data_IF_813728462871
#
_entry.id   IF_813728462871
#
_cell.length_a   1.000
_cell.length_b   1.000
_cell.length_c   1.000
_cell.angle_alpha   90.00
_cell.angle_beta   90.00
_cell.angle_gamma   90.00
#
_symmetry.space_group_name_H-M   'P 1'
#
loop_
_entity.id
_entity.type
_entity.pdbx_description
1 polymer ?
#
# COMPACT_ATOMS: atom_id res chain seq x y z
N UNK A 1 23.53 11.04 58.59
CA UNK A 1 24.09 9.97 57.24
C UNK A 1 23.11 9.02 56.82
N UNK A 2 21.94 10.02 55.90
CA UNK A 2 20.79 9.74 55.09
C UNK A 2 20.57 10.42 53.77
N UNK A 3 21.71 10.67 53.28
CA UNK A 3 22.18 11.51 51.91
C UNK A 3 22.55 10.36 50.96
N UNK A 4 23.35 9.10 51.52
CA UNK A 4 23.51 8.40 50.52
C UNK A 4 23.30 7.29 49.82
N UNK A 5 21.87 7.06 50.59
CA UNK A 5 21.21 5.47 50.12
C UNK A 5 20.29 6.29 48.66
N UNK A 6 20.48 7.82 48.11
CA UNK A 6 19.62 7.92 47.39
C UNK A 6 20.05 7.61 45.68
N UNK A 7 21.38 7.66 45.83
CA UNK A 7 23.01 8.20 44.68
C UNK A 7 22.61 6.57 44.15
N UNK A 8 22.40 5.35 45.24
CA UNK A 8 22.08 3.59 44.73
C UNK A 8 21.05 3.28 43.88
N UNK A 9 20.18 3.96 44.53
CA UNK A 9 18.66 3.80 43.46
C UNK A 9 18.87 3.64 42.40
N UNK A 10 19.72 5.09 41.90
CA UNK A 10 19.00 5.74 40.31
C UNK A 10 20.17 4.35 39.46
N UNK A 11 21.30 3.91 39.96
CA UNK A 11 22.29 2.86 39.13
C UNK A 11 22.01 1.75 39.25
N UNK A 12 20.74 1.53 39.54
CA UNK A 12 20.27 -0.11 39.31
C UNK A 12 18.92 0.23 37.95
N UNK A 13 18.70 1.22 37.80
CA UNK A 13 17.50 1.45 36.54
C UNK A 13 18.09 1.88 35.60
N UNK A 14 19.70 1.48 35.06
CA UNK A 14 20.52 1.89 34.10
C UNK A 14 20.83 0.18 33.57
N UNK A 15 20.64 -0.60 34.44
CA UNK A 15 21.75 -1.77 34.04
C UNK A 15 20.41 -3.25 33.27
N UNK A 16 19.85 -2.67 32.83
CA UNK A 16 18.08 -3.57 31.94
C UNK A 16 17.91 -2.98 30.70
N UNK A 17 19.03 -2.80 29.86
CA UNK A 17 18.73 -3.62 28.37
C UNK A 17 19.87 -3.28 27.70
N UNK A 18 20.57 -4.20 27.43
CA UNK A 18 21.49 -4.59 26.55
C UNK A 18 21.30 -6.26 25.95
N UNK A 19 20.23 -6.50 25.91
CA UNK A 19 19.88 -7.44 24.88
C UNK A 19 20.05 -6.52 23.39
N UNK A 20 21.23 -6.86 22.76
CA UNK A 20 21.63 -7.16 21.10
C UNK A 20 20.95 -8.03 20.94
N UNK A 21 19.58 -8.02 20.44
CA UNK A 21 19.26 -8.58 19.48
C UNK A 21 20.03 -8.17 17.83
N UNK A 22 20.75 -8.54 17.56
CA UNK A 22 20.97 -8.55 16.06
C UNK A 22 19.89 -8.20 15.37
N UNK A 23 19.06 -7.05 14.75
CA UNK A 23 18.72 -6.60 14.15
C UNK A 23 19.50 -6.95 12.93
N UNK A 24 19.22 -8.66 12.50
CA UNK A 24 19.38 -8.39 10.71
C UNK A 24 19.28 -7.04 10.41
N UNK A 25 19.58 -6.24 10.15
CA UNK A 25 19.28 -5.15 8.73
C UNK A 25 19.25 -6.49 7.76
N UNK A 26 17.91 -6.43 7.52
CA UNK A 26 17.41 -6.93 6.06
C UNK A 26 17.88 -5.21 5.61
N UNK A 27 18.94 -5.24 4.67
CA UNK A 27 18.85 -4.45 3.96
C UNK A 27 18.05 -4.73 2.47
N UNK A 28 16.57 -3.71 3.20
CA UNK A 28 15.70 -4.06 2.09
C UNK A 28 16.49 -3.14 0.94
N UNK A 29 16.88 -3.86 -0.46
CA UNK A 29 17.70 -3.23 -1.44
C UNK A 29 16.68 -2.04 -2.18
N UNK A 30 17.52 -1.40 -1.96
CA UNK A 30 16.76 0.33 -2.39
C UNK A 30 16.42 0.18 -3.94
N UNK A 31 15.83 -0.13 -4.48
CA UNK A 31 15.47 -0.78 -6.04
C UNK A 31 15.55 1.21 -6.24
N UNK A 32 16.92 1.13 -7.59
CA UNK A 32 16.92 2.44 -8.12
C UNK A 32 15.34 2.55 -9.24
N UNK A 33 15.43 3.89 -9.60
CA UNK A 33 14.15 3.45 -10.60
C UNK A 33 14.55 3.40 -11.96
N UNK A 34 16.07 3.01 -12.52
CA UNK A 34 16.89 2.59 -13.62
C UNK A 34 16.65 0.04 -13.72
N UNK A 35 16.71 0.31 -12.08
CA UNK A 35 16.21 -1.47 -12.12
C UNK A 35 14.84 -1.76 -11.57
N UNK A 36 13.79 -1.27 -11.87
CA UNK A 36 12.68 -0.87 -11.83
C UNK A 36 12.42 -2.15 -12.46
N UNK A 37 11.51 -3.24 -12.76
CA UNK A 37 11.12 -4.02 -13.81
C UNK A 37 9.58 -3.94 -13.59
N UNK A 38 8.90 -3.22 -14.66
CA UNK A 38 7.49 -3.50 -14.33
C UNK A 38 6.80 -4.71 -14.62
N UNK A 39 5.65 -5.14 -13.95
CA UNK A 39 5.25 -6.33 -13.86
C UNK A 39 4.70 -6.52 -15.17
N UNK A 40 4.59 -8.07 -15.39
CA UNK A 40 4.07 -8.32 -16.78
C UNK A 40 2.42 -8.04 -17.09
N UNK A 41 2.09 -8.80 -15.30
CA UNK A 41 0.73 -9.50 -15.08
C UNK A 41 -0.16 -8.69 -13.94
N UNK A 42 -1.30 -8.66 -13.82
CA UNK A 42 -2.08 -7.65 -13.09
C UNK A 42 -3.29 -8.86 -12.69
N UNK A 43 -3.84 -8.37 -11.30
CA UNK A 43 -5.74 -9.18 -11.43
C UNK A 43 -6.24 -9.31 -12.74
N UNK A 44 -6.41 -10.04 -13.53
CA UNK A 44 -7.53 -9.79 -14.70
C UNK A 44 -8.52 -11.02 -14.68
N UNK A 45 -9.79 -10.92 -14.82
CA UNK A 45 -10.96 -12.33 -15.16
C UNK A 45 -11.73 -11.78 -16.29
N UNK A 46 -12.19 -12.47 -17.24
CA UNK A 46 -14.01 -12.29 -17.95
C UNK A 46 -14.38 -12.94 -17.38
N UNK A 47 -14.85 -13.30 -16.38
CA UNK A 47 -15.95 -14.01 -15.88
C UNK A 47 -16.91 -12.91 -15.59
N UNK A 48 -18.42 -12.57 -15.66
CA UNK A 48 -19.11 -11.73 -15.79
C UNK A 48 -20.71 -12.85 -15.94
N UNK A 49 -21.32 -12.52 -14.62
CA UNK A 49 -22.79 -13.32 -14.36
C UNK A 49 -22.37 -14.38 -13.59
N UNK A 50 -21.40 -14.83 -13.25
CA UNK A 50 -20.93 -16.26 -13.41
C UNK A 50 -21.17 -16.48 -11.62
N UNK A 51 -21.46 -17.65 -10.81
CA UNK A 51 -21.19 -18.36 -9.26
C UNK A 51 -19.67 -18.78 -9.46
N UNK A 52 -19.16 -18.05 -8.45
CA UNK A 52 -17.82 -18.15 -8.15
C UNK A 52 -17.82 -19.12 -7.45
N UNK A 53 -16.72 -20.12 -7.04
CA UNK A 53 -16.62 -21.12 -6.05
C UNK A 53 -15.48 -20.82 -5.26
N UNK A 54 -15.41 -21.08 -3.81
CA UNK A 54 -15.05 -20.50 -3.06
C UNK A 54 -13.00 -20.42 -3.26
N UNK A 55 -12.36 -21.69 -4.26
CA UNK A 55 -11.28 -21.52 -4.05
C UNK A 55 -11.04 -20.75 -5.25
N UNK A 56 -11.59 -20.60 -6.34
CA UNK A 56 -11.31 -19.85 -7.40
C UNK A 56 -11.15 -18.21 -6.75
N UNK A 57 -12.44 -17.49 -5.71
CA UNK A 57 -12.22 -16.70 -5.16
C UNK A 57 -11.21 -16.15 -4.53
N UNK A 58 -11.02 -17.13 -3.59
CA UNK A 58 -9.57 -17.15 -3.03
C UNK A 58 -8.15 -17.12 -3.12
N UNK A 59 -8.50 -17.33 -4.64
CA UNK A 59 -7.13 -17.18 -5.66
C UNK A 59 -7.04 -16.30 -6.51
N UNK A 60 -8.40 -15.47 -6.59
CA UNK A 60 -8.60 -14.23 -6.96
C UNK A 60 -8.26 -13.08 -6.30
N UNK A 61 -8.60 -13.07 -5.02
CA UNK A 61 -7.82 -12.48 -3.88
C UNK A 61 -6.93 -12.34 -4.18
N UNK A 62 -5.80 -13.33 -3.72
CA UNK A 62 -4.67 -13.50 -3.51
C UNK A 62 -3.93 -12.74 -4.91
N UNK A 63 -4.14 -13.34 -5.86
CA UNK A 63 -3.48 -12.29 -7.32
C UNK A 63 -3.49 -10.87 -7.10
N UNK A 64 -5.10 -10.56 -6.85
CA UNK A 64 -5.38 -8.92 -6.74
C UNK A 64 -4.64 -8.36 -5.89
N UNK A 65 -4.49 -9.09 -4.37
CA UNK A 65 -3.48 -8.63 -3.63
C UNK A 65 -1.69 -8.50 -3.59
N UNK A 66 -1.49 -9.54 -4.20
CA UNK A 66 0.12 -10.03 -4.48
C UNK A 66 0.16 -8.72 -5.76
N UNK A 67 -0.51 -8.56 -6.82
CA UNK A 67 -0.34 -7.61 -7.74
C UNK A 67 0.04 -6.24 -7.53
N UNK A 68 -1.02 -5.83 -6.03
CA UNK A 68 -0.90 -4.58 -5.65
C UNK A 68 0.39 -4.43 -4.99
N UNK A 69 0.49 -5.65 -3.85
CA UNK A 69 2.55 -5.65 -3.65
C UNK A 69 3.22 -5.42 -4.22
N UNK A 70 3.26 -5.83 -5.72
CA UNK A 70 4.43 -5.80 -6.76
C UNK A 70 4.35 -4.40 -6.82
N UNK A 71 3.08 -3.85 -7.53
CA UNK A 71 2.68 -2.57 -7.97
C UNK A 71 2.98 -1.89 -7.21
N UNK A 72 2.96 -1.65 -5.70
CA UNK A 72 3.42 -1.11 -4.77
C UNK A 72 5.03 -0.50 -4.63
N UNK A 73 5.82 -1.59 -4.62
CA UNK A 73 6.87 -1.90 -4.20
C UNK A 73 7.71 -1.27 -5.26
N UNK A 74 7.33 -1.62 -6.73
CA UNK A 74 8.01 -0.74 -7.94
C UNK A 74 7.67 0.59 -8.10
N UNK A 75 6.78 1.35 -7.43
CA UNK A 75 6.32 2.33 -7.74
C UNK A 75 7.17 3.07 -6.30
N UNK A 76 7.64 2.49 -5.66
CA UNK A 76 8.25 3.33 -4.46
C UNK A 76 9.23 4.43 -4.75
N UNK A 77 10.51 4.06 -5.77
CA UNK A 77 11.64 4.76 -5.57
C UNK A 77 11.54 5.95 -6.75
N UNK A 78 9.73 6.00 -7.21
CA UNK A 78 9.35 7.29 -8.42
C UNK A 78 8.81 8.27 -7.03
N UNK A 79 8.01 7.23 -6.14
CA UNK A 79 7.31 8.11 -4.91
C UNK A 79 8.42 9.28 -4.22
N UNK A 80 9.51 8.24 -4.08
CA UNK A 80 10.60 8.70 -3.20
C UNK A 80 11.12 9.94 -3.46
N UNK A 81 11.46 10.14 -5.09
CA UNK A 81 12.18 11.22 -5.69
C UNK A 81 11.06 12.51 -5.76
N UNK A 82 9.80 11.66 -6.17
CA UNK A 82 8.71 13.03 -5.84
C UNK A 82 8.69 13.52 -4.40
N UNK A 83 8.60 12.53 -3.20
CA UNK A 83 8.78 13.04 -1.88
C UNK A 83 9.63 14.24 -1.46
N UNK A 84 10.93 13.69 -2.05
CA UNK A 84 12.36 14.96 -1.86
C UNK A 84 11.88 16.29 -2.63
N UNK A 85 10.76 16.50 -3.45
CA UNK A 85 10.83 17.35 -4.33
C UNK A 85 11.82 17.40 -6.13
N UNK A 86 12.22 16.82 -5.92
CA UNK A 86 12.84 16.16 -7.47
C UNK A 86 11.67 15.93 -8.19
N UNK A 87 12.06 16.33 -9.47
CA UNK A 87 11.55 15.74 -10.55
C UNK A 87 11.66 14.57 -11.23
N UNK A 88 11.01 13.66 -11.81
CA UNK A 88 10.81 12.51 -12.38
C UNK A 88 12.06 12.96 -14.16
N UNK A 89 13.34 12.46 -14.27
CA UNK A 89 13.51 12.14 -15.71
C UNK A 89 12.11 11.78 -16.66
N UNK A 90 12.44 12.28 -18.25
CA UNK A 90 11.36 11.24 -19.09
C UNK A 90 10.92 10.30 -19.06
N UNK A 91 11.75 8.98 -18.94
CA UNK A 91 12.07 7.93 -19.25
C UNK A 91 11.89 7.01 -17.35
N UNK A 92 11.68 8.03 -16.49
CA UNK A 92 11.34 7.86 -15.09
C UNK A 92 9.91 8.04 -15.45
N UNK A 93 9.70 8.93 -15.47
CA UNK A 93 8.01 9.54 -15.91
C UNK A 93 7.59 8.25 -16.71
N UNK A 94 7.35 8.43 -17.73
CA UNK A 94 6.94 7.04 -18.68
C UNK A 94 7.14 6.06 -17.98
N UNK A 95 7.95 5.63 -17.36
CA UNK A 95 7.65 3.81 -16.38
C UNK A 95 6.96 4.04 -15.10
N UNK A 96 6.88 5.30 -14.52
CA UNK A 96 5.60 5.60 -13.25
C UNK A 96 4.40 5.85 -14.02
N UNK A 97 4.07 6.69 -14.86
CA UNK A 97 2.84 6.29 -16.04
C UNK A 97 2.17 5.32 -16.02
N UNK A 98 3.07 4.33 -16.56
CA UNK A 98 2.47 2.84 -16.97
C UNK A 98 2.46 2.08 -15.56
N UNK A 99 3.06 2.23 -14.63
CA UNK A 99 3.00 1.34 -13.12
C UNK A 99 1.79 1.78 -12.40
N UNK A 100 1.35 3.05 -12.69
CA UNK A 100 0.19 4.36 -12.21
C UNK A 100 -1.08 3.46 -12.90
N UNK A 101 -0.96 3.10 -14.41
CA UNK A 101 -2.19 3.00 -15.36
C UNK A 101 -2.55 1.56 -15.22
N UNK A 102 -0.93 0.16 -14.41
CA UNK A 102 -1.50 -0.80 -13.99
C UNK A 102 -2.17 -0.92 -12.87
N UNK A 103 -1.78 -0.46 -11.95
CA UNK A 103 -2.46 0.01 -10.56
C UNK A 103 -3.87 0.04 -10.80
N UNK A 104 -4.59 1.17 -11.46
CA UNK A 104 -5.62 1.39 -11.20
C UNK A 104 -6.25 0.20 -12.58
N UNK A 105 -5.69 -0.74 -13.73
CA UNK A 105 -6.52 -1.38 -14.37
C UNK A 105 -6.77 -2.49 -13.58
N UNK A 106 -5.63 -2.93 -12.38
CA UNK A 106 -5.83 -3.63 -10.93
C UNK A 106 -7.14 -4.07 -10.29
N UNK A 107 -7.36 -2.64 -9.88
CA UNK A 107 -8.29 -2.20 -9.31
C UNK A 107 -9.91 -2.25 -9.48
N UNK A 108 -10.03 -1.74 -10.90
CA UNK A 108 -10.72 -1.70 -12.04
C UNK A 108 -11.62 -3.17 -12.28
N UNK A 109 -10.22 -4.01 -12.76
CA UNK A 109 -11.10 -5.40 -12.94
C UNK A 109 -10.99 -6.45 -12.04
N UNK A 110 -10.57 -5.91 -10.39
CA UNK A 110 -11.15 -6.67 -9.24
C UNK A 110 -12.51 -6.22 -9.02
N UNK A 111 -12.63 -4.83 -8.86
CA UNK A 111 -13.98 -4.22 -8.48
C UNK A 111 -14.70 -4.46 -9.27
N UNK A 112 -14.77 -4.80 -10.51
CA UNK A 112 -15.72 -5.30 -11.44
C UNK A 112 -16.16 -6.75 -11.74
N UNK A 113 -14.78 -7.94 -11.51
CA UNK A 113 -15.17 -8.94 -11.01
C UNK A 113 -15.90 -9.07 -9.41
N UNK A 114 -15.55 -9.20 -8.69
CA UNK A 114 -16.48 -9.11 -7.36
C UNK A 114 -17.90 -8.40 -7.40
N UNK A 115 -18.00 -7.12 -8.41
CA UNK A 115 -19.81 -6.62 -8.47
C UNK A 115 -20.01 -7.53 -10.05
N UNK A 116 -19.82 -8.21 -10.58
CA UNK A 116 -20.52 -8.61 -11.78
C UNK A 116 -20.69 -9.97 -11.62
N UNK A 117 -20.27 -10.48 -10.82
CA UNK A 117 -20.48 -12.21 -9.86
C UNK A 117 -21.28 -12.59 -8.90
N UNK A 118 -22.12 -13.76 -8.50
CA UNK A 118 -22.25 -14.37 -7.39
C UNK A 118 -21.18 -15.23 -6.57
N UNK A 119 -20.81 -14.35 -5.26
CA UNK A 119 -19.61 -14.61 -4.47
C UNK A 119 -19.91 -15.49 -3.41
N UNK A 120 -19.45 -16.82 -2.96
CA UNK A 120 -19.88 -17.61 -2.32
C UNK A 120 -20.32 -16.99 -0.80
N UNK A 121 -20.89 -17.54 0.15
CA UNK A 121 -21.52 -16.75 1.68
C UNK A 121 -20.35 -16.57 3.00
N UNK A 122 -20.57 -15.01 2.87
CA UNK A 122 -19.44 -14.65 4.03
C UNK A 122 -18.48 -14.01 3.28
N UNK A 123 -18.40 -13.94 1.99
CA UNK A 123 -16.89 -13.02 1.00
C UNK A 123 -17.31 -11.99 0.63
N UNK A 124 -18.95 -11.89 -0.02
CA UNK A 124 -19.64 -10.26 -0.92
C UNK A 124 -18.73 -8.98 0.31
N UNK A 125 -18.89 -9.28 1.35
CA UNK A 125 -18.46 -7.84 2.20
C UNK A 125 -17.02 -7.50 2.40
N UNK A 126 -16.63 -8.38 2.64
CA UNK A 126 -15.33 -8.46 2.76
C UNK A 126 -14.04 -8.26 1.66
N UNK A 127 -14.63 -8.80 0.68
CA UNK A 127 -13.84 -8.62 -0.92
C UNK A 127 -13.71 -6.59 -1.21
N UNK A 128 -15.60 -6.47 -1.39
CA UNK A 128 -15.64 -4.79 -0.83
C UNK A 128 -14.91 -4.49 -0.35
N UNK A 129 -14.85 -5.09 1.77
CA UNK A 129 -13.59 -4.19 2.21
C UNK A 129 -12.25 -4.15 1.38
N UNK A 130 -12.17 -5.17 1.53
CA UNK A 130 -10.66 -5.37 0.27
C UNK A 130 -10.10 -4.27 -0.92
N UNK A 131 -11.33 -4.08 -1.69
CA UNK A 131 -11.03 -3.53 -3.08
C UNK A 131 -11.37 -2.17 -2.37
N UNK A 132 -12.09 -1.62 -1.37
CA UNK A 132 -12.11 -0.20 -0.64
C UNK A 132 -10.92 0.14 -0.27
N UNK A 133 -10.41 -0.74 0.68
CA UNK A 133 -9.10 -0.40 1.19
C UNK A 133 -7.99 -0.01 0.21
N UNK A 134 -7.51 -0.84 -0.85
CA UNK A 134 -6.64 -1.00 -1.82
C UNK A 134 -6.77 0.44 -2.40
N UNK A 135 -8.38 0.42 -3.30
CA UNK A 135 -8.53 1.43 -3.88
C UNK A 135 -8.12 2.78 -3.06
N UNK A 136 -8.66 3.09 -2.05
CA UNK A 136 -8.06 4.23 -0.87
C UNK A 136 -6.88 4.57 -0.74
N UNK A 137 -5.95 3.52 -0.77
CA UNK A 137 -4.77 3.43 -0.47
C UNK A 137 -3.39 3.87 -1.70
N UNK A 138 -4.35 3.28 -2.94
CA UNK A 138 -3.95 4.12 -3.97
C UNK A 138 -4.22 5.51 -4.18
N UNK A 139 -5.34 5.75 -4.11
CA UNK A 139 -5.64 6.69 -4.48
C UNK A 139 -5.06 8.22 -2.78
N UNK A 140 -4.47 7.31 -2.41
CA UNK A 140 -3.45 8.72 -0.75
C UNK A 140 -2.46 8.75 -1.77
N UNK A 141 -1.55 8.06 -2.46
CA UNK A 141 -0.44 7.67 -3.41
C UNK A 141 -0.13 8.60 -4.20
N UNK A 142 -1.21 8.23 -5.54
CA UNK A 142 -1.35 9.24 -6.57
C UNK A 142 -1.88 10.46 -5.87
N UNK A 143 -2.94 10.77 -5.42
CA UNK A 143 -3.75 11.63 -5.22
C UNK A 143 -2.74 13.22 -4.48
N UNK A 144 -1.30 12.82 -3.65
CA UNK A 144 -0.04 13.18 -3.28
C UNK A 144 0.43 13.75 -4.44
N UNK A 145 0.43 12.86 -5.49
CA UNK A 145 1.32 13.09 -6.65
C UNK A 145 0.66 14.17 -7.58
N UNK A 146 -0.61 14.09 -7.70
CA UNK A 146 -1.72 14.84 -8.54
C UNK A 146 -1.62 16.29 -8.04
N UNK A 147 -1.52 16.34 -6.64
CA UNK A 147 -0.99 17.61 -5.38
C UNK A 147 -0.31 18.11 -5.78
N UNK A 148 0.87 17.55 -5.50
CA UNK A 148 2.79 18.17 -5.49
C UNK A 148 2.46 18.56 -7.21
N UNK A 149 1.85 17.82 -8.75
CA UNK A 149 2.10 18.66 -9.32
C UNK A 149 1.25 19.83 -9.77
N UNK A 150 0.44 19.37 -9.28
CA UNK A 150 -0.50 21.08 -9.51
C UNK A 150 -0.14 22.39 -8.93
N UNK A 151 0.64 22.06 -7.61
CA UNK A 151 0.74 22.96 -6.90
C UNK A 151 2.19 23.30 -8.05
N UNK A 152 2.99 22.86 -8.29
CA UNK A 152 4.12 23.19 -9.26
C UNK A 152 3.98 23.84 -10.51
N UNK A 153 3.12 23.61 -10.77
CA UNK A 153 2.22 24.43 -11.99
C UNK A 153 1.92 25.68 -11.70
N UNK A 154 0.59 25.43 -10.62
CA UNK A 154 0.67 26.88 -10.30
C UNK A 154 1.59 27.53 -9.69
N UNK A 155 2.52 27.66 -9.18
CA UNK A 155 3.69 28.77 -9.06
C UNK A 155 4.33 28.84 -9.83
N UNK A 156 4.70 28.25 -11.21
CA UNK A 156 5.31 28.58 -12.60
C UNK A 156 4.93 29.24 -13.48
N UNK A 157 3.07 29.64 -13.34
CA UNK A 157 2.32 30.40 -13.21
C UNK A 157 1.92 31.23 -12.72
N UNK A 158 2.68 31.65 -12.02
CA UNK A 158 2.92 32.78 -11.00
C UNK A 158 0.82 32.84 -9.94
N UNK A 159 0.59 32.01 -9.90
CA UNK A 159 -0.95 31.73 -9.23
C UNK A 159 -0.60 31.05 -8.04
N UNK A 160 -1.64 31.13 -7.07
CA UNK A 160 -1.49 30.60 -5.08
C UNK A 160 -2.16 28.94 -5.92
N UNK A 161 -1.23 28.37 -5.63
CA UNK A 161 -2.05 26.81 -5.49
C UNK A 161 -2.87 26.72 -4.60
N UNK A 162 -3.79 26.15 -5.09
CA UNK A 162 -5.23 25.39 -4.67
C UNK A 162 -5.07 24.01 -4.06
N UNK A 163 -4.84 23.85 -2.59
CA UNK A 163 -4.61 22.42 -2.52
C UNK A 163 -5.57 21.58 -2.21
N UNK A 164 -6.37 20.53 -2.71
CA UNK A 164 -7.39 20.05 -2.78
C UNK A 164 -7.04 18.44 -1.69
N UNK A 165 -7.17 18.93 -0.75
CA UNK A 165 -7.12 17.66 0.42
C UNK A 165 -8.61 16.84 0.37
N UNK A 166 -9.42 17.29 -0.10
CA UNK A 166 -10.63 16.97 0.32
C UNK A 166 -10.59 15.06 -0.05
N UNK A 167 -10.17 14.81 -1.19
CA UNK A 167 -10.39 13.35 -1.73
C UNK A 167 -9.08 12.78 -0.70
N UNK A 168 -8.01 12.99 -0.06
CA UNK A 168 -6.52 12.22 0.51
C UNK A 168 -7.24 12.21 1.73
N UNK A 169 -8.53 12.83 2.50
CA UNK A 169 -8.54 13.07 4.01
C UNK A 169 -9.42 12.13 3.40
N UNK A 170 -10.70 11.92 3.08
CA UNK A 170 -11.26 10.34 2.40
C UNK A 170 -10.70 9.45 2.45
N UNK A 171 -9.85 9.34 1.82
CA UNK A 171 -8.95 8.01 1.73
C UNK A 171 -8.72 7.40 3.27
N UNK A 172 -7.72 8.20 3.75
CA UNK A 172 -7.17 8.38 5.02
C UNK A 172 -8.33 7.81 5.98
N UNK A 173 -9.80 8.39 6.23
CA UNK A 173 -10.37 7.35 6.57
C UNK A 173 -10.25 6.11 6.69
N UNK A 174 -10.73 5.38 5.52
CA UNK A 174 -10.03 4.63 4.67
C UNK A 174 -9.39 3.43 5.35
N UNK A 175 -8.39 4.07 5.00
CA UNK A 175 -6.69 3.34 4.82
C UNK A 175 -6.48 3.34 6.26
N UNK A 176 -7.32 2.31 7.55
CA UNK A 176 -6.27 2.68 8.99
C UNK A 176 -6.12 1.09 9.50
N UNK A 177 -5.29 1.50 10.72
CA UNK A 177 -4.96 -0.19 10.94
C UNK A 177 -6.09 -0.89 11.79
N UNK A 178 -7.49 -0.59 11.79
CA UNK A 178 -8.49 -1.04 12.23
C UNK A 178 -9.25 -1.62 11.47
N UNK A 179 -9.07 -1.00 10.13
CA UNK A 179 -9.82 -1.50 8.68
C UNK A 179 -8.41 -2.81 8.25
N UNK A 180 -7.31 -2.57 8.03
CA UNK A 180 -5.99 -3.67 7.62
C UNK A 180 -6.21 -4.79 8.20
N UNK A 181 -6.41 -4.69 9.86
CA UNK A 181 -6.31 -5.83 10.72
C UNK A 181 -7.89 -6.71 10.56
N UNK A 182 -8.87 -5.66 9.87
CA UNK A 182 -9.91 -6.75 9.80
C UNK A 182 -9.85 -8.05 8.08
N UNK A 183 -8.78 -6.74 7.46
CA UNK A 183 -8.81 -7.77 6.06
C UNK A 183 -7.84 -8.87 6.38
N UNK A 184 -6.51 -9.04 7.16
CA UNK A 184 -5.96 -9.50 7.63
C UNK A 184 -6.41 -10.80 8.60
N UNK A 185 -7.65 -10.20 9.58
CA UNK A 185 -8.21 -11.56 10.35
C UNK A 185 -8.63 -12.21 8.94
N UNK A 186 -9.66 -11.46 8.03
CA UNK A 186 -10.14 -12.63 7.19
C UNK A 186 -9.52 -13.01 6.27
N UNK A 187 -8.57 -13.02 5.63
CA UNK A 187 -7.68 -13.76 5.06
C UNK A 187 -6.97 -14.83 6.02
N UNK A 188 -6.59 -14.82 7.13
CA UNK A 188 -6.03 -15.91 8.06
C UNK A 188 -7.36 -16.81 8.39
N UNK A 189 -8.68 -16.83 8.47
CA UNK A 189 -9.78 -17.37 8.75
C UNK A 189 -9.98 -17.81 7.60
N UNK A 190 -9.95 -17.58 6.13
CA UNK A 190 -10.14 -18.07 5.20
C UNK A 190 -8.66 -18.92 4.57
N UNK A 191 -7.59 -18.80 4.98
CA UNK A 191 -5.98 -19.07 4.89
C UNK A 191 -5.79 -18.83 3.39
N UNK A 192 -6.15 -17.51 3.01
CA UNK A 192 -5.52 -16.85 1.56
C UNK A 192 -4.17 -16.18 2.54
N UNK A 193 -2.70 -16.67 1.77
CA UNK A 193 -1.57 -16.45 1.50
C UNK A 193 -1.56 -15.87 0.47
N UNK A 194 -1.14 -13.91 1.17
CA UNK A 194 -0.53 -12.95 0.47
C UNK A 194 0.38 -12.16 0.61
N UNK A 195 0.97 -11.75 -0.20
CA UNK A 195 2.54 -10.86 -0.06
C UNK A 195 2.43 -9.55 0.42
N UNK A 196 1.00 -9.01 0.13
CA UNK A 196 0.42 -7.90 1.04
C UNK A 196 0.08 -7.26 2.39
N UNK A 197 0.51 -5.98 2.79
CA UNK A 197 0.59 -6.04 4.12
C UNK A 197 1.93 -6.37 5.05
N UNK A 198 2.85 -6.33 4.21
CA UNK A 198 4.24 -7.56 5.04
C UNK A 198 3.71 -9.10 5.51
N UNK A 199 3.16 -9.35 4.84
CA UNK A 199 2.97 -10.69 5.06
C UNK A 199 3.72 -11.33 4.62
N UNK A 200 5.11 -12.07 5.40
CA UNK A 200 5.84 -13.23 4.62
C UNK A 200 4.83 -14.82 3.97
N UNK A 201 5.12 -14.89 2.73
CA UNK A 201 4.38 -16.20 2.16
C UNK A 201 5.37 -17.39 2.23
#
# INVERSE_FOLDING_TARGET
MRRISFFFLVFLILSGCSQKESIEDTEDEILSTQDVEIPSSIFTSEKQNMEIDEEELKLSIKTYLDSYEELTKVSSPFLDILYEGENLKENELEKFEKISKLTKENDENFSTYILNNSLPEGYQAETKRISRYITASNGILYGLDETLSNITDDLEKGKVPKINIGSIKSNIEVVNGREQKKIEDFLDKKGINTKAFGRET
#
